data_IF_637312780218
#
_entry.id   IF_637312780218
#
_cell.length_a   1.000
_cell.length_b   1.000
_cell.length_c   1.000
_cell.angle_alpha   90.00
_cell.angle_beta   90.00
_cell.angle_gamma   90.00
#
_symmetry.space_group_name_H-M   'P 1'
#
loop_
_entity.id
_entity.type
_entity.pdbx_description
1 polymer ?
#
# COMPACT_ATOMS: atom_id res chain seq x y z
N UNK A 1 -12.90 -30.98 -23.12
CA UNK A 1 -12.16 -31.21 -22.56
C UNK A 1 -12.20 -30.19 -20.56
N UNK A 2 -11.47 -30.99 -19.88
CA UNK A 2 -11.99 -30.44 -18.46
C UNK A 2 -10.37 -30.80 -17.10
N UNK A 3 -10.60 -30.19 -16.37
CA UNK A 3 -9.15 -29.73 -15.34
C UNK A 3 -9.14 -31.48 -15.28
N UNK A 4 -9.99 -32.19 -14.80
CA UNK A 4 -9.93 -33.76 -14.26
C UNK A 4 -9.03 -34.09 -15.63
N UNK A 5 -9.36 -34.62 -16.88
CA UNK A 5 -8.59 -34.84 -18.06
C UNK A 5 -6.89 -34.33 -17.69
N UNK A 6 -6.75 -32.91 -18.00
CA UNK A 6 -5.22 -32.64 -17.59
C UNK A 6 -4.88 -33.42 -16.30
N UNK A 7 -5.01 -33.20 -15.54
CA UNK A 7 -4.66 -34.09 -14.20
C UNK A 7 -4.13 -35.51 -14.68
N UNK A 8 -5.72 -36.15 -15.05
CA UNK A 8 -4.84 -37.60 -15.60
C UNK A 8 -4.47 -37.75 -16.88
N UNK A 9 -3.81 -36.66 -17.55
CA UNK A 9 -3.17 -37.21 -18.58
C UNK A 9 -1.97 -36.92 -18.22
N UNK A 10 -1.59 -35.82 -17.05
CA UNK A 10 -0.14 -35.45 -16.15
C UNK A 10 0.52 -36.62 -15.55
N UNK A 11 -0.61 -37.74 -14.88
CA UNK A 11 -0.41 -38.51 -14.01
C UNK A 11 0.17 -39.93 -15.06
N UNK A 12 -0.38 -40.04 -15.97
CA UNK A 12 0.01 -40.95 -16.96
C UNK A 12 1.43 -40.58 -17.83
N UNK A 13 1.53 -39.04 -17.98
CA UNK A 13 2.76 -38.78 -18.83
C UNK A 13 4.01 -39.13 -17.86
N UNK A 14 3.37 -38.98 -16.41
CA UNK A 14 4.84 -39.21 -15.41
C UNK A 14 5.02 -40.57 -14.74
N UNK A 15 4.07 -41.32 -14.78
CA UNK A 15 4.15 -42.71 -14.10
C UNK A 15 4.39 -43.71 -15.44
N UNK A 16 3.88 -43.32 -17.03
CA UNK A 16 4.02 -44.46 -17.97
C UNK A 16 3.42 -45.46 -17.45
N UNK A 17 2.09 -45.80 -16.72
CA UNK A 17 1.12 -46.74 -16.12
C UNK A 17 0.08 -46.01 -16.11
N UNK A 18 -1.42 -46.70 -16.56
CA UNK A 18 -2.54 -46.61 -16.48
C UNK A 18 -2.67 -46.44 -14.95
N UNK A 19 -2.19 -48.14 -14.43
CA UNK A 19 -2.78 -48.57 -13.01
C UNK A 19 -1.92 -47.86 -12.16
N UNK A 20 -1.11 -47.79 -12.14
CA UNK A 20 -0.14 -46.58 -10.81
C UNK A 20 -0.78 -45.21 -11.04
N UNK A 21 -0.93 -44.47 -12.01
CA UNK A 21 -1.58 -42.96 -12.18
C UNK A 21 -2.94 -43.19 -11.86
N UNK A 22 -4.02 -44.35 -11.52
CA UNK A 22 -5.15 -44.30 -10.75
C UNK A 22 -4.91 -44.07 -9.47
N UNK A 23 -3.62 -45.44 -9.14
CA UNK A 23 -3.70 -45.54 -7.62
C UNK A 23 -3.26 -44.01 -7.02
N UNK A 24 -2.24 -42.98 -7.45
CA UNK A 24 -2.04 -41.91 -7.23
C UNK A 24 -3.64 -40.81 -7.37
N UNK A 25 -4.13 -41.14 -8.46
CA UNK A 25 -4.93 -40.22 -8.28
C UNK A 25 -6.88 -40.61 -7.46
N UNK A 26 -6.66 -41.60 -6.54
CA UNK A 26 -7.93 -42.33 -5.82
C UNK A 26 -8.77 -42.62 -6.92
N UNK A 27 -8.51 -42.80 -8.25
CA UNK A 27 -10.07 -43.58 -8.93
C UNK A 27 -9.90 -44.98 -9.95
N UNK A 28 -10.71 -45.02 -10.59
CA UNK A 28 -10.57 -46.71 -10.99
C UNK A 28 -9.58 -46.71 -12.07
N UNK A 29 -9.05 -47.54 -12.56
CA UNK A 29 -8.51 -47.13 -14.18
C UNK A 29 -9.08 -47.08 -15.23
N UNK A 30 -10.70 -47.99 -14.96
CA UNK A 30 -11.42 -47.72 -16.10
C UNK A 30 -12.33 -46.40 -16.30
N UNK A 31 -12.08 -45.86 -15.32
CA UNK A 31 -12.77 -44.44 -15.37
C UNK A 31 -11.79 -43.27 -16.14
N UNK A 32 -10.28 -43.44 -15.57
CA UNK A 32 -9.57 -42.94 -16.16
C UNK A 32 -8.48 -43.18 -17.36
N UNK A 33 -8.84 -44.28 -18.27
CA UNK A 33 -8.79 -44.93 -19.10
C UNK A 33 -9.84 -44.11 -20.20
N UNK A 34 -11.05 -43.95 -20.16
CA UNK A 34 -12.28 -43.60 -20.57
C UNK A 34 -12.35 -41.73 -20.74
N UNK A 35 -11.79 -41.51 -19.54
CA UNK A 35 -11.27 -39.84 -19.34
C UNK A 35 -10.62 -38.83 -20.54
N UNK A 36 -9.39 -40.22 -20.47
CA UNK A 36 -8.47 -39.64 -22.05
C UNK A 36 -8.54 -40.24 -22.96
N UNK A 37 -9.37 -41.35 -23.37
CA UNK A 37 -10.16 -41.41 -24.86
C UNK A 37 -10.77 -40.68 -25.03
N UNK A 38 -11.61 -39.92 -24.22
CA UNK A 38 -12.46 -38.83 -24.32
C UNK A 38 -11.95 -37.46 -24.63
N UNK A 39 -10.67 -36.97 -23.85
CA UNK A 39 -9.09 -36.36 -24.33
C UNK A 39 -8.72 -36.23 -25.92
N UNK A 40 -9.12 -37.57 -26.02
CA UNK A 40 -7.75 -37.78 -26.98
C UNK A 40 -8.65 -37.72 -28.56
N UNK A 41 -10.67 -38.30 -28.26
CA UNK A 41 -11.34 -38.08 -29.41
C UNK A 41 -11.74 -36.50 -29.80
N UNK A 42 -11.51 -36.00 -28.72
CA UNK A 42 -12.07 -34.52 -28.78
C UNK A 42 -10.89 -33.44 -29.62
N UNK A 43 -10.17 -34.18 -29.69
CA UNK A 43 -8.90 -33.34 -30.15
C UNK A 43 -8.66 -34.21 -31.30
N UNK A 44 -8.85 -35.32 -31.72
CA UNK A 44 -8.55 -35.82 -32.45
C UNK A 44 -7.35 -36.46 -33.21
N UNK A 45 -6.41 -36.60 -31.89
CA UNK A 45 -5.15 -37.28 -31.76
C UNK A 45 -4.81 -38.76 -30.58
N UNK A 46 -3.74 -39.26 -30.55
CA UNK A 46 -3.66 -40.09 -29.53
C UNK A 46 -2.85 -39.43 -28.90
N UNK A 47 -2.33 -39.61 -27.40
CA UNK A 47 -1.48 -39.30 -26.94
C UNK A 47 -0.78 -40.18 -26.08
N UNK A 48 -1.11 -41.52 -25.97
CA UNK A 48 -0.44 -42.22 -25.59
C UNK A 48 -0.42 -43.94 -26.15
N UNK A 49 1.06 -44.51 -26.16
CA UNK A 49 0.89 -45.71 -27.49
C UNK A 49 1.27 -46.60 -26.04
N UNK A 50 0.91 -47.70 -26.43
CA UNK A 50 1.29 -49.14 -25.29
C UNK A 50 2.59 -49.13 -25.84
N UNK A 51 2.99 -50.13 -24.33
CA UNK A 51 4.80 -50.70 -24.84
C UNK A 51 4.82 -51.52 -23.51
N UNK A 52 3.78 -52.64 -24.26
CA UNK A 52 3.85 -54.15 -23.27
C UNK A 52 2.88 -53.62 -22.20
N UNK A 53 3.59 -53.91 -20.93
CA UNK A 53 2.68 -53.55 -19.72
C UNK A 53 2.56 -51.62 -19.07
N UNK A 54 3.42 -50.76 -19.76
CA UNK A 54 3.42 -49.60 -19.86
C UNK A 54 3.34 -48.88 -21.02
N UNK A 55 2.80 -47.49 -20.74
CA UNK A 55 2.53 -47.20 -21.83
C UNK A 55 3.68 -45.12 -22.24
N UNK A 56 3.43 -45.14 -23.22
CA UNK A 56 4.60 -44.14 -23.93
C UNK A 56 3.65 -42.49 -24.40
N UNK A 57 4.48 -41.32 -24.06
CA UNK A 57 3.83 -40.74 -25.01
C UNK A 57 4.22 -40.96 -26.16
N UNK A 58 3.01 -40.37 -27.26
CA UNK A 58 3.35 -40.09 -28.84
C UNK A 58 4.06 -38.73 -28.84
N UNK A 59 4.10 -38.47 -30.29
CA UNK A 59 4.80 -37.05 -30.05
C UNK A 59 3.53 -35.94 -30.26
N UNK A 60 2.30 -36.26 -29.60
CA UNK A 60 1.24 -35.23 -29.83
C UNK A 60 1.53 -35.11 -28.48
N UNK A 61 1.30 -36.29 -27.51
CA UNK A 61 1.48 -36.04 -26.06
C UNK A 61 2.60 -35.30 -25.46
N UNK A 62 4.14 -36.01 -26.30
CA UNK A 62 5.35 -34.73 -26.18
C UNK A 62 4.95 -33.32 -26.15
N UNK A 63 4.46 -32.63 -26.80
CA UNK A 63 4.12 -31.76 -27.69
C UNK A 63 2.99 -30.96 -26.65
N UNK A 64 2.34 -31.65 -25.81
CA UNK A 64 0.97 -31.38 -25.33
C UNK A 64 1.50 -31.35 -23.96
N UNK A 65 2.10 -31.51 -23.45
CA UNK A 65 3.18 -32.33 -22.08
C UNK A 65 2.90 -30.67 -21.10
N UNK A 66 3.89 -30.24 -21.90
CA UNK A 66 4.26 -28.81 -21.42
C UNK A 66 3.22 -27.85 -21.11
N UNK A 67 2.77 -28.07 -22.00
CA UNK A 67 1.08 -26.76 -21.88
C UNK A 67 0.14 -27.28 -20.62
N UNK A 68 -0.13 -28.45 -20.74
CA UNK A 68 -0.53 -29.22 -19.62
C UNK A 68 0.28 -28.48 -18.10
N UNK A 69 1.48 -29.18 -18.65
CA UNK A 69 2.03 -28.67 -17.02
C UNK A 69 2.05 -27.18 -16.41
N UNK A 70 2.21 -25.84 -17.59
CA UNK A 70 1.93 -24.84 -17.57
C UNK A 70 0.77 -24.74 -16.66
N UNK A 71 -0.38 -25.29 -17.49
CA UNK A 71 -1.78 -24.67 -17.26
C UNK A 71 -2.23 -25.40 -16.15
N UNK A 72 -1.59 -26.38 -15.61
CA UNK A 72 -2.29 -26.86 -13.95
C UNK A 72 -1.38 -25.81 -12.87
N UNK A 73 0.02 -25.71 -12.95
CA UNK A 73 0.99 -24.84 -12.51
C UNK A 73 0.29 -23.63 -12.23
N UNK A 74 -0.04 -23.17 -13.20
CA UNK A 74 -0.42 -21.64 -13.08
C UNK A 74 -1.65 -21.53 -12.07
N UNK A 75 -2.49 -22.92 -12.17
CA UNK A 75 -4.04 -22.46 -11.52
C UNK A 75 -3.51 -22.89 -10.04
N UNK A 76 -2.81 -23.96 -9.81
CA UNK A 76 -2.07 -23.98 -8.46
C UNK A 76 -1.36 -22.92 -7.85
N UNK A 77 -0.78 -21.96 -8.37
CA UNK A 77 -0.27 -20.94 -8.07
C UNK A 77 -1.55 -19.78 -7.91
N UNK A 78 -2.44 -19.98 -8.62
CA UNK A 78 -3.55 -18.55 -8.20
C UNK A 78 -4.43 -19.01 -6.98
N UNK A 79 -4.38 -20.97 -6.67
CA UNK A 79 -5.09 -20.71 -5.58
C UNK A 79 -4.39 -20.72 -4.14
N UNK A 80 -2.83 -20.89 -4.35
CA UNK A 80 -1.98 -20.41 -3.55
C UNK A 80 -2.12 -19.02 -3.33
N UNK A 81 -1.89 -18.01 -3.98
CA UNK A 81 -2.14 -16.78 -4.06
C UNK A 81 -3.35 -16.41 -2.68
N UNK A 82 -4.60 -16.93 -3.90
CA UNK A 82 -6.00 -16.93 -3.14
C UNK A 82 -5.67 -16.76 -1.55
N UNK A 83 -5.20 -18.30 -1.75
CA UNK A 83 -5.24 -18.81 0.25
C UNK A 83 -4.27 -18.04 1.14
N UNK A 84 -3.06 -17.45 0.68
CA UNK A 84 -2.77 -16.25 1.23
C UNK A 84 -2.97 -15.22 1.51
N UNK A 85 -3.73 -14.59 0.41
CA UNK A 85 -4.52 -13.57 0.52
C UNK A 85 -5.53 -13.49 1.45
N UNK A 86 -5.97 -14.15 1.41
CA UNK A 86 -7.67 -14.67 2.58
C UNK A 86 -7.02 -15.25 3.81
N UNK A 87 -5.74 -15.46 4.42
CA UNK A 87 -5.31 -16.20 5.69
C UNK A 87 -4.96 -14.72 6.13
N UNK A 88 -5.06 -14.57 7.33
CA UNK A 88 -5.29 -13.55 8.76
C UNK A 88 -4.08 -13.54 9.43
N UNK A 89 -3.41 -14.56 9.21
CA UNK A 89 -1.74 -14.82 9.81
C UNK A 89 -0.89 -14.78 9.11
N UNK A 90 -1.26 -14.74 7.32
CA UNK A 90 -0.05 -14.66 6.62
C UNK A 90 -0.39 -13.82 5.04
N UNK A 91 -1.41 -13.06 5.35
CA UNK A 91 -2.13 -12.38 4.40
C UNK A 91 -1.06 -11.25 4.06
N UNK A 92 -0.96 -10.45 2.96
CA UNK A 92 -0.79 -9.06 2.92
C UNK A 92 -1.53 -8.00 2.97
N UNK A 93 -1.20 -6.65 4.11
CA UNK A 93 -1.75 -5.53 3.89
C UNK A 93 -1.33 -4.17 3.26
N UNK A 94 -1.94 -3.72 1.84
CA UNK A 94 -1.48 -2.84 1.36
C UNK A 94 -1.58 -1.12 1.97
N UNK A 95 -1.02 -0.63 2.32
CA UNK A 95 -1.73 0.72 2.75
C UNK A 95 -0.44 1.76 1.84
N UNK A 96 -1.25 3.27 1.88
CA UNK A 96 -0.46 4.02 1.33
C UNK A 96 -1.26 5.32 2.69
N UNK A 97 0.29 6.49 2.34
CA UNK A 97 -0.06 7.89 3.29
C UNK A 97 0.68 9.07 2.62
N UNK A 98 0.34 9.67 2.88
CA UNK A 98 1.38 11.09 2.68
C UNK A 98 2.62 10.74 2.86
N UNK A 99 3.58 10.97 2.65
CA UNK A 99 5.18 11.08 2.81
C UNK A 99 5.67 11.71 4.24
N UNK A 100 4.94 12.93 4.36
CA UNK A 100 4.68 13.58 5.91
C UNK A 100 4.79 12.23 7.18
N UNK A 101 4.07 11.49 6.93
CA UNK A 101 4.15 10.04 7.65
C UNK A 101 5.36 9.06 7.61
N UNK A 102 6.13 8.96 6.94
CA UNK A 102 7.03 8.59 6.70
C UNK A 102 7.92 7.45 8.16
N UNK A 103 7.65 8.84 9.44
CA UNK A 103 8.22 7.83 10.42
C UNK A 103 7.21 7.39 11.01
N UNK A 104 6.17 7.99 10.91
CA UNK A 104 4.73 7.39 11.69
C UNK A 104 4.79 5.63 11.54
N UNK A 105 4.55 5.49 9.93
CA UNK A 105 4.46 4.10 9.49
C UNK A 105 5.01 2.81 9.82
N UNK A 106 6.12 3.02 10.59
CA UNK A 106 6.99 2.47 10.75
C UNK A 106 6.89 1.98 12.46
N UNK A 107 6.16 2.70 12.97
CA UNK A 107 5.92 2.71 14.65
C UNK A 107 5.05 1.77 14.62
N UNK A 108 3.81 2.05 13.86
CA UNK A 108 2.34 1.58 13.86
C UNK A 108 2.87 0.18 13.26
N UNK A 109 3.78 -0.09 12.30
CA UNK A 109 3.95 -1.64 11.91
C UNK A 109 4.69 -1.88 13.02
N UNK A 110 5.77 -1.77 13.43
CA UNK A 110 6.07 -2.72 14.59
C UNK A 110 5.64 -2.63 15.86
N UNK A 111 4.33 -1.91 16.28
CA UNK A 111 3.63 -1.59 17.45
C UNK A 111 2.82 -3.00 16.99
N UNK A 112 1.94 -3.38 15.56
CA UNK A 112 0.76 -4.41 15.49
C UNK A 112 1.94 -5.67 15.63
N UNK A 113 2.49 -5.44 14.91
CA UNK A 113 3.51 -6.87 15.17
C UNK A 113 3.63 -7.48 16.52
N UNK A 114 3.96 -6.31 17.57
CA UNK A 114 4.60 -6.98 18.52
C UNK A 114 3.39 -6.91 19.49
N UNK A 115 2.37 -6.22 19.34
CA UNK A 115 1.15 -6.35 20.29
C UNK A 115 -0.04 -7.81 20.00
N UNK A 116 0.18 -7.92 18.55
CA UNK A 116 -0.72 -8.83 18.39
C UNK A 116 -0.09 -10.65 17.95
N UNK A 117 1.53 -10.34 17.93
CA UNK A 117 2.46 -11.56 17.55
C UNK A 117 2.10 -12.27 15.89
N UNK A 118 1.84 -11.26 15.10
CA UNK A 118 1.34 -11.42 13.57
C UNK A 118 2.60 -11.04 12.88
N UNK A 119 3.59 -12.06 12.96
CA UNK A 119 4.82 -11.54 12.64
C UNK A 119 4.58 -12.42 10.83
N UNK A 120 3.92 -12.81 10.75
CA UNK A 120 4.11 -13.76 8.88
C UNK A 120 3.49 -12.51 7.91
N UNK A 121 2.28 -11.90 8.79
CA UNK A 121 1.35 -10.50 7.89
C UNK A 121 2.58 -9.93 7.22
N UNK A 122 2.31 -9.69 5.93
CA UNK A 122 3.11 -8.69 4.70
C UNK A 122 2.57 -7.26 5.09
N UNK A 123 2.72 -6.47 5.46
CA UNK A 123 2.71 -4.61 5.78
C UNK A 123 3.62 -4.14 4.55
N UNK A 124 2.63 -3.66 3.70
CA UNK A 124 3.45 -2.49 2.31
C UNK A 124 2.79 -1.36 2.48
N UNK A 125 3.68 -0.52 2.70
CA UNK A 125 3.43 1.30 3.02
C UNK A 125 4.18 1.81 1.36
N UNK A 126 3.06 2.47 0.95
CA UNK A 126 3.36 3.28 -0.07
C UNK A 126 3.16 4.98 -0.21
N UNK A 127 3.83 5.28 -0.43
CA UNK A 127 3.75 6.99 -0.49
C UNK A 127 2.82 7.82 -1.66
N UNK A 128 2.48 8.65 -1.11
CA UNK A 128 1.88 9.04 -2.34
C UNK A 128 1.71 10.55 -2.05
N UNK A 129 1.70 11.77 -3.10
CA UNK A 129 2.22 13.07 -2.88
C UNK A 129 0.70 13.67 -2.79
N UNK A 130 -0.63 13.17 -3.25
CA UNK A 130 -1.71 14.13 -3.05
C UNK A 130 -2.57 13.19 -2.77
N UNK A 131 -3.51 13.80 -2.23
CA UNK A 131 -5.03 13.32 -1.92
C UNK A 131 -5.48 12.62 -2.87
N UNK A 132 -5.78 13.36 -3.94
CA UNK A 132 -6.37 12.57 -5.03
C UNK A 132 -5.93 11.06 -5.60
N UNK A 133 -4.42 10.73 -5.53
CA UNK A 133 -4.14 9.67 -6.14
C UNK A 133 -4.33 8.47 -4.62
N UNK A 134 -3.95 9.03 -3.13
CA UNK A 134 -4.52 8.15 -2.42
C UNK A 134 -6.56 7.94 -2.31
N UNK A 135 -6.82 8.36 -2.57
CA UNK A 135 -8.30 8.64 -2.91
C UNK A 135 -8.55 6.80 -4.03
N UNK A 136 -7.94 7.81 -5.31
CA UNK A 136 -8.44 7.02 -6.06
C UNK A 136 -7.94 5.40 -6.09
N UNK A 137 -6.48 5.11 -4.98
CA UNK A 137 -5.79 3.85 -5.43
C UNK A 137 -7.00 3.20 -4.48
N UNK A 138 -7.51 4.15 -3.01
CA UNK A 138 -8.17 3.19 -2.25
C UNK A 138 -9.67 2.72 -2.84
N UNK A 139 -10.22 3.72 -3.39
CA UNK A 139 -11.92 3.44 -4.21
C UNK A 139 -10.97 2.45 -5.62
N UNK A 140 -10.07 2.28 -5.96
CA UNK A 140 -9.97 1.34 -7.17
C UNK A 140 -9.64 -0.30 -6.54
N UNK A 141 -9.09 -0.35 -4.99
CA UNK A 141 -8.81 -1.44 -4.51
C UNK A 141 -7.21 -1.84 -4.39
N UNK A 142 -7.02 -0.86 -4.97
CA UNK A 142 -5.24 -0.99 -5.16
C UNK A 142 -4.46 -1.06 -3.88
N UNK A 143 -4.60 -0.33 -3.10
CA UNK A 143 -4.73 -0.51 -1.61
C UNK A 143 -5.94 -0.79 -0.59
N UNK A 144 -5.51 -1.62 0.71
CA UNK A 144 -6.42 -1.94 1.38
C UNK A 144 -7.10 -0.62 2.16
N UNK A 145 -5.87 0.30 2.57
CA UNK A 145 -6.05 1.16 3.64
C UNK A 145 -5.27 2.70 3.16
N UNK A 146 -5.86 3.31 3.83
CA UNK A 146 -4.59 4.92 3.89
C UNK A 146 -4.76 5.70 5.07
N UNK A 147 -3.35 6.21 4.91
CA UNK A 147 -3.15 6.90 6.50
C UNK A 147 -3.38 8.91 5.65
N UNK A 148 -4.43 8.96 5.82
CA UNK A 148 -5.01 10.67 4.73
C UNK A 148 -5.69 11.55 6.00
N UNK A 149 -5.98 12.46 5.69
CA UNK A 149 -6.90 13.54 5.73
C UNK A 149 -8.46 12.97 5.23
N UNK A 150 -9.31 13.14 5.77
CA UNK A 150 -10.76 12.81 5.34
C UNK A 150 -11.02 12.99 3.89
N UNK A 151 -11.59 11.12 3.20
CA UNK A 151 -11.88 11.51 2.36
C UNK A 151 -13.64 11.52 2.40
N UNK A 152 -14.06 13.16 2.06
CA UNK A 152 -15.43 13.03 1.39
C UNK A 152 -16.06 12.21 0.37
N UNK A 153 -16.07 10.67 0.58
CA UNK A 153 -16.73 9.86 -0.09
C UNK A 153 -17.69 8.92 0.74
N UNK A 154 -18.59 8.78 0.25
CA UNK A 154 -19.68 7.71 1.24
C UNK A 154 -19.44 6.62 1.16
N UNK A 155 -19.14 5.88 0.36
CA UNK A 155 -17.74 4.97 0.34
C UNK A 155 -16.94 4.44 1.04
N UNK A 156 -16.53 5.50 1.64
CA UNK A 156 -14.97 5.73 2.36
C UNK A 156 -15.65 5.59 4.29
N UNK A 157 -15.03 4.53 5.02
CA UNK A 157 -15.13 4.61 6.65
C UNK A 157 -13.56 5.21 7.24
N UNK A 158 -14.03 5.87 7.95
CA UNK A 158 -12.99 6.34 8.22
C UNK A 158 -12.95 6.62 9.76
N UNK A 159 -11.53 6.11 10.36
CA UNK A 159 -10.81 6.60 11.65
C UNK A 159 -10.27 7.56 12.18
N UNK A 160 -11.11 8.24 12.88
CA UNK A 160 -9.78 9.33 13.23
C UNK A 160 -8.46 8.84 14.69
N UNK A 161 -7.52 9.23 13.72
CA UNK A 161 -5.83 8.72 14.97
C UNK A 161 -4.99 9.89 15.17
N UNK A 162 -5.56 11.11 15.28
CA UNK A 162 -4.89 12.59 15.45
C UNK A 162 -4.67 13.49 14.76
N UNK A 163 -4.03 14.73 15.30
CA UNK A 163 -3.67 15.61 14.44
C UNK A 163 -2.04 15.82 14.17
N UNK A 164 -1.61 16.44 12.51
CA UNK A 164 -0.29 16.48 12.64
C UNK A 164 -0.16 18.04 12.53
N UNK A 165 0.50 18.68 13.25
CA UNK A 165 0.50 20.45 13.19
C UNK A 165 1.03 20.52 12.08
N UNK A 166 1.06 21.86 12.05
CA UNK A 166 1.27 22.94 10.51
C UNK A 166 2.68 24.07 11.27
N UNK A 167 3.61 23.77 10.83
CA UNK A 167 4.84 25.00 11.01
C UNK A 167 5.50 25.63 9.81
N UNK A 168 6.33 26.80 10.07
CA UNK A 168 6.91 27.07 9.22
C UNK A 168 8.58 26.44 9.56
N UNK A 169 9.13 26.13 8.38
CA UNK A 169 10.65 25.84 8.44
C UNK A 169 11.33 26.49 7.59
N UNK A 170 12.23 27.28 8.13
CA UNK A 170 13.28 28.18 8.20
C UNK A 170 15.18 28.03 7.30
N UNK A 171 15.81 28.20 7.33
CA UNK A 171 17.33 28.02 7.18
C UNK A 171 17.72 28.33 8.67
N UNK A 172 18.50 27.56 9.24
CA UNK A 172 19.04 27.75 10.68
C UNK A 172 20.04 29.34 10.08
N UNK A 173 19.91 29.90 9.52
CA UNK A 173 20.77 31.27 9.82
C UNK A 173 19.26 32.61 8.96
N UNK A 174 18.21 31.77 9.37
CA UNK A 174 17.24 32.87 8.41
C UNK A 174 17.14 33.81 9.22
N UNK A 175 16.49 35.01 9.17
CA UNK A 175 15.68 36.17 9.81
C UNK A 175 15.25 35.67 10.92
N UNK A 176 14.58 34.93 11.18
CA UNK A 176 13.38 34.26 11.70
C UNK A 176 13.56 33.57 12.75
N UNK A 177 14.94 32.65 12.39
CA UNK A 177 15.55 31.57 13.40
C UNK A 177 15.48 32.42 14.57
N UNK A 178 15.50 33.20 15.05
CA UNK A 178 15.85 34.46 16.26
C UNK A 178 14.59 33.89 17.28
N UNK A 179 13.12 33.72 16.57
CA UNK A 179 12.56 33.56 17.31
C UNK A 179 11.57 32.20 17.56
N UNK A 180 11.30 32.44 18.90
CA UNK A 180 10.65 31.16 19.00
C UNK A 180 8.93 30.56 18.50
N UNK A 181 8.34 31.72 17.82
CA UNK A 181 7.32 31.39 17.25
C UNK A 181 7.30 33.00 16.27
N UNK A 182 6.34 32.57 15.30
CA UNK A 182 6.16 33.68 14.19
C UNK A 182 5.06 33.71 14.01
N UNK A 183 4.38 35.17 13.37
CA UNK A 183 3.71 36.11 12.89
C UNK A 183 3.86 35.70 11.54
N UNK A 184 2.69 34.77 10.95
CA UNK A 184 2.95 35.14 9.31
C UNK A 184 3.05 35.97 8.55
N UNK A 185 2.50 37.23 8.89
CA UNK A 185 2.67 38.56 8.31
C UNK A 185 4.21 39.41 8.09
N UNK A 186 4.97 38.10 8.40
CA UNK A 186 6.50 38.09 8.93
C UNK A 186 6.61 37.68 7.28
N UNK A 187 6.03 37.00 6.81
CA UNK A 187 6.52 36.46 5.34
C UNK A 187 5.71 37.21 4.18
N UNK A 188 5.61 38.56 4.45
CA UNK A 188 5.27 39.38 3.53
C UNK A 188 6.07 39.71 2.51
N UNK A 189 6.21 39.19 1.50
CA UNK A 189 7.86 39.63 0.62
C UNK A 189 8.74 38.28 0.73
N UNK A 190 8.87 37.79 1.86
CA UNK A 190 9.90 36.60 1.81
C UNK A 190 9.55 35.70 0.80
N UNK A 191 10.72 34.79 0.18
CA UNK A 191 11.30 33.93 -0.63
C UNK A 191 10.38 32.28 -0.10
N UNK A 192 9.65 32.35 -1.01
CA UNK A 192 8.56 31.29 -0.26
C UNK A 192 8.43 30.10 -1.25
N UNK A 193 8.59 28.66 -0.52
CA UNK A 193 8.43 27.32 -1.16
C UNK A 193 7.95 26.57 -0.86
N UNK A 194 6.60 26.54 -2.00
CA UNK A 194 4.85 26.12 -2.13
C UNK A 194 4.87 24.79 -1.95
N UNK A 195 3.69 24.33 -1.99
CA UNK A 195 3.21 22.39 -2.02
C UNK A 195 2.42 23.38 -3.64
N UNK A 196 2.45 22.10 -4.34
CA UNK A 196 2.07 22.59 -5.69
C UNK A 196 0.46 22.26 -5.76
N UNK A 197 -0.38 22.98 -6.52
CA UNK A 197 -1.97 23.28 -6.24
C UNK A 197 -2.67 21.76 -6.70
N UNK A 198 -2.12 20.62 -6.48
CA UNK A 198 -2.41 19.48 -6.02
C UNK A 198 -2.46 18.68 -4.78
N UNK A 199 -1.96 19.89 -4.04
CA UNK A 199 -1.79 19.57 -2.29
C UNK A 199 -2.60 20.12 -1.64
N UNK A 200 -3.36 19.59 -0.40
CA UNK A 200 -4.31 20.15 0.21
C UNK A 200 -4.09 21.07 0.91
N UNK A 201 -2.20 21.12 1.66
CA UNK A 201 -2.39 21.81 2.64
C UNK A 201 -1.94 23.56 1.25
N UNK A 202 -1.49 23.67 0.44
CA UNK A 202 -1.58 24.66 -0.76
C UNK A 202 -2.87 25.65 -0.74
N UNK A 203 -3.85 24.88 -0.55
CA UNK A 203 -5.25 25.67 -0.66
C UNK A 203 -5.31 26.40 0.83
N UNK A 204 -5.20 25.61 2.04
CA UNK A 204 -5.23 25.78 2.74
C UNK A 204 -3.80 27.32 3.10
N UNK A 205 -2.67 27.25 2.64
CA UNK A 205 -1.75 28.07 2.99
C UNK A 205 -2.07 29.78 2.11
N UNK A 206 -2.93 29.00 0.94
CA UNK A 206 -3.33 30.23 -0.41
C UNK A 206 -4.53 30.88 0.76
N UNK A 207 -5.43 30.78 1.19
CA UNK A 207 -6.71 30.68 2.08
C UNK A 207 -6.53 32.12 3.29
N UNK A 208 -5.32 31.37 3.87
CA UNK A 208 -4.60 32.08 5.18
C UNK A 208 -3.85 33.40 4.65
N UNK A 209 -2.94 33.27 3.88
CA UNK A 209 -2.64 34.25 3.05
C UNK A 209 -3.31 35.63 2.33
N UNK A 210 -4.07 35.14 1.60
CA UNK A 210 -5.34 36.31 1.25
C UNK A 210 -6.12 36.83 2.48
N UNK A 211 -6.30 36.07 3.24
CA UNK A 211 -7.08 36.51 4.71
C UNK A 211 -6.56 37.38 5.38
N UNK A 212 -4.85 37.54 5.46
CA UNK A 212 -4.36 38.05 6.58
C UNK A 212 -3.58 39.11 5.25
N UNK A 213 -4.00 39.29 3.98
CA UNK A 213 -3.55 40.17 2.99
C UNK A 213 -1.76 40.05 3.11
N UNK A 214 -1.28 38.81 2.48
CA UNK A 214 0.16 38.45 2.91
C UNK A 214 0.18 37.97 1.05
N UNK A 215 1.22 38.51 0.90
CA UNK A 215 1.94 38.01 -0.63
C UNK A 215 3.19 37.79 -0.42
N UNK A 216 3.51 36.47 0.03
CA UNK A 216 5.06 35.83 -0.40
C UNK A 216 5.54 35.67 -1.92
N UNK A 217 6.52 35.98 -2.23
CA UNK A 217 6.73 35.74 -3.44
C UNK A 217 7.56 34.28 -3.82
N UNK A 218 7.01 33.22 -3.66
CA UNK A 218 6.36 31.87 -4.40
C UNK A 218 7.52 31.84 -5.54
N UNK A 219 8.54 31.45 -5.39
CA UNK A 219 10.24 31.22 -5.57
C UNK A 219 10.41 29.66 -6.32
N UNK A 220 9.51 28.98 -5.97
CA UNK A 220 9.49 27.43 -6.36
C UNK A 220 8.16 26.73 -5.66
N UNK A 221 7.74 25.88 -6.30
CA UNK A 221 6.52 24.93 -5.95
C UNK A 221 7.31 23.61 -6.32
N UNK A 222 6.34 22.40 -5.16
CA UNK A 222 6.47 20.97 -5.65
C UNK A 222 5.51 20.47 -5.05
N UNK A 223 5.25 19.23 -5.24
CA UNK A 223 4.47 18.28 -4.06
C UNK A 223 5.25 17.14 -3.18
N UNK A 224 6.69 17.41 -3.44
CA UNK A 224 7.60 16.79 -2.85
C UNK A 224 8.11 17.18 -1.32
N UNK A 225 8.19 17.01 0.02
CA UNK A 225 8.43 17.18 1.27
C UNK A 225 9.81 17.36 1.15
N UNK A 226 10.31 16.57 0.69
CA UNK A 226 11.94 16.53 1.11
C UNK A 226 12.64 17.17 0.00
N UNK A 227 12.07 17.66 -1.21
CA UNK A 227 12.48 18.67 -2.16
C UNK A 227 12.43 20.45 -1.45
N UNK A 228 11.27 20.48 -0.81
CA UNK A 228 11.12 21.56 0.18
C UNK A 228 12.51 21.51 1.18
N UNK A 229 12.47 20.76 2.11
CA UNK A 229 13.40 20.58 2.66
C UNK A 229 14.69 20.78 2.38
N UNK A 230 15.08 20.51 1.15
CA UNK A 230 16.70 20.63 0.72
C UNK A 230 16.30 21.94 0.11
N UNK A 231 15.70 22.86 0.08
CA UNK A 231 15.72 24.03 -0.84
C UNK A 231 15.50 25.17 0.58
N UNK A 232 14.90 24.89 1.18
CA UNK A 232 15.12 25.40 2.43
C UNK A 232 16.65 25.45 3.22
N UNK A 233 17.12 24.66 3.74
CA UNK A 233 18.45 24.23 3.83
C UNK A 233 19.72 24.78 2.69
N UNK A 234 19.40 24.86 2.28
CA UNK A 234 20.05 25.64 0.57
C UNK A 234 19.97 27.14 0.58
N UNK A 235 19.01 27.59 1.74
CA UNK A 235 18.65 29.07 1.67
C UNK A 235 18.00 30.09 0.53
N UNK A 236 17.30 29.12 -0.05
CA UNK A 236 16.29 29.74 -1.51
C UNK A 236 14.68 30.15 -0.84
N UNK A 237 14.51 30.12 -0.13
CA UNK A 237 13.44 30.45 0.97
C UNK A 237 13.08 29.60 2.29
N UNK A 238 11.71 30.20 2.54
CA UNK A 238 10.70 29.38 3.58
C UNK A 238 9.90 28.74 3.26
N UNK A 239 9.08 27.90 3.94
CA UNK A 239 7.92 27.33 3.84
C UNK A 239 7.06 26.84 4.97
N UNK A 240 5.31 26.77 4.52
CA UNK A 240 5.16 25.89 6.23
C UNK A 240 4.49 24.78 5.30
N UNK A 241 4.98 23.88 6.15
CA UNK A 241 5.09 22.18 6.12
C UNK A 241 4.21 21.41 6.74
N UNK A 242 3.70 20.36 7.10
CA UNK A 242 3.85 19.21 8.35
C UNK A 242 4.70 19.07 9.04
N UNK A 243 4.41 19.19 10.46
CA UNK A 243 5.87 19.21 11.17
C UNK A 243 6.49 18.01 10.65
N UNK A 244 7.82 18.05 10.82
CA UNK A 244 8.75 16.78 10.35
C UNK A 244 8.92 16.04 11.58
N UNK A 245 8.45 14.49 11.56
CA UNK A 245 8.20 13.61 12.46
C UNK A 245 9.91 13.40 12.89
N UNK A 246 10.65 13.61 12.33
CA UNK A 246 11.92 13.79 12.81
C UNK A 246 13.02 14.32 13.11
N UNK A 247 12.31 16.12 13.49
CA UNK A 247 12.81 17.00 13.81
C UNK A 247 12.91 17.95 12.36
N UNK A 248 13.68 18.47 13.11
CA UNK A 248 14.02 19.94 11.66
C UNK A 248 15.50 19.00 11.06
N UNK A 249 14.76 18.89 9.67
CA UNK A 249 16.03 18.33 8.77
C UNK A 249 17.02 19.31 7.84
N UNK A 250 18.19 18.51 8.17
CA UNK A 250 19.67 19.51 7.76
C UNK A 250 19.39 20.71 8.26
N UNK A 251 20.13 21.79 7.97
CA UNK A 251 20.30 23.06 8.69
C UNK A 251 19.30 23.98 8.51
N UNK A 252 18.19 23.39 9.26
CA UNK A 252 16.80 24.15 9.53
C UNK A 252 16.82 24.25 10.65
N UNK A 253 15.52 25.04 10.41
CA UNK A 253 14.92 25.54 12.21
C UNK A 253 13.31 25.27 11.87
N UNK A 254 12.37 24.31 12.62
CA UNK A 254 11.19 24.37 12.80
C UNK A 254 10.85 25.73 13.98
N UNK A 255 9.61 26.83 13.24
CA UNK A 255 9.11 27.58 14.09
C UNK A 255 7.29 27.22 14.48
N UNK A 256 7.39 27.33 15.34
CA UNK A 256 5.70 27.55 15.34
C UNK A 256 5.36 28.65 14.82
N UNK A 257 4.00 28.43 14.38
CA UNK A 257 3.33 29.54 13.75
C UNK A 257 2.13 30.37 14.90
N UNK A 258 2.04 31.62 15.02
CA UNK A 258 1.42 32.09 16.44
C UNK A 258 0.15 32.41 15.70
N UNK A 259 -0.62 32.36 14.65
CA UNK A 259 -1.50 32.49 14.04
C UNK A 259 -2.51 31.07 13.66
N UNK A 260 -3.56 31.16 14.26
CA UNK A 260 -4.46 30.12 14.05
C UNK A 260 -4.21 29.44 12.98
N UNK A 261 -3.76 28.32 12.52
CA UNK A 261 -3.39 27.29 11.47
C UNK A 261 -4.31 26.18 12.07
N UNK A 262 -5.72 25.68 11.35
CA UNK A 262 -6.41 24.14 11.51
C UNK A 262 -5.05 23.18 11.33
N UNK A 263 -4.82 22.58 12.47
CA UNK A 263 -4.15 21.17 12.26
C UNK A 263 -4.84 20.21 11.03
N UNK A 264 -4.04 19.44 10.59
CA UNK A 264 -3.87 18.75 9.54
C UNK A 264 -4.81 17.13 10.60
N UNK A 265 -5.99 17.54 10.45
CA UNK A 265 -6.55 15.79 10.65
C UNK A 265 -6.11 14.71 10.03
N UNK A 266 -5.59 13.56 11.04
CA UNK A 266 -5.49 12.37 10.24
C UNK A 266 -6.29 11.13 11.01
N UNK A 267 -6.71 10.80 9.39
CA UNK A 267 -7.55 9.69 9.64
C UNK A 267 -6.99 8.11 9.01
N UNK A 268 -7.27 7.02 9.63
CA UNK A 268 -7.06 5.46 8.80
C UNK A 268 -8.33 5.58 7.96
N UNK A 269 -8.57 5.29 6.77
CA UNK A 269 -9.49 4.99 5.76
C UNK A 269 -9.72 4.00 5.13
N UNK A 270 -10.43 3.41 5.02
CA UNK A 270 -10.96 2.09 3.71
C UNK A 270 -12.33 2.13 2.99
N UNK A 271 -12.28 1.18 2.01
CA UNK A 271 -13.65 1.10 0.87
C UNK A 271 -14.49 0.17 1.72
N UNK A 272 -15.88 0.89 1.78
CA UNK A 272 -16.80 0.16 2.93
C UNK A 272 -17.40 -1.01 1.67
N UNK A 273 -16.93 -0.52 0.37
CA UNK A 273 -18.03 -0.97 -0.62
C UNK A 273 -17.48 -2.39 -1.18
N UNK A 274 -16.04 -2.52 -0.93
CA UNK A 274 -14.79 -3.64 -1.26
C UNK A 274 -14.94 -4.69 -0.06
N UNK A 275 -14.68 -5.85 -0.64
CA UNK A 275 -14.18 -6.93 0.27
C UNK A 275 -12.68 -6.08 0.63
N UNK A 276 -12.10 -6.48 2.10
CA UNK A 276 -10.99 -6.37 2.85
C UNK A 276 -10.91 -7.34 3.01
N UNK A 277 -9.26 -7.63 3.00
CA UNK A 277 -8.60 -8.97 3.04
C UNK A 277 -8.28 -8.73 4.55
N UNK A 278 -8.60 -10.88 5.38
CA UNK A 278 -8.78 -10.53 6.53
C UNK A 278 -7.73 -9.97 7.56
N UNK A 279 -6.33 -10.15 6.89
CA UNK A 279 -5.33 -9.23 7.50
C UNK A 279 -5.37 -7.84 8.06
N UNK A 280 -6.03 -7.37 6.74
CA UNK A 280 -6.18 -5.57 6.04
C UNK A 280 -6.93 -5.52 7.64
N UNK A 281 -8.67 -6.13 7.71
CA UNK A 281 -9.22 -6.59 8.40
C UNK A 281 -8.66 -6.23 10.46
N UNK A 282 -8.03 -6.83 10.33
CA UNK A 282 -7.46 -7.33 11.66
C UNK A 282 -6.28 -6.25 11.95
N UNK A 283 -5.60 -5.48 11.04
CA UNK A 283 -4.72 -4.20 11.33
C UNK A 283 -5.64 -2.92 11.53
N UNK A 284 -6.83 -2.65 10.29
CA UNK A 284 -8.19 -1.87 10.58
C UNK A 284 -8.38 -2.13 12.34
N UNK A 285 -8.81 -2.94 12.23
CA UNK A 285 -9.38 -3.30 14.04
C UNK A 285 -8.39 -3.09 14.92
N UNK A 286 -6.79 -3.36 14.62
CA UNK A 286 -5.98 -2.83 15.55
C UNK A 286 -5.78 -1.08 16.02
N UNK A 287 -5.71 -0.59 14.42
CA UNK A 287 -5.93 0.81 14.71
C UNK A 287 -7.14 1.84 15.70
N UNK A 288 -8.04 1.13 14.96
CA UNK A 288 -9.18 1.82 15.84
C UNK A 288 -9.65 1.30 17.03
N UNK A 289 -9.36 0.11 17.34
CA UNK A 289 -9.12 -0.05 18.73
C UNK A 289 -7.78 0.93 19.75
N UNK A 290 -6.69 1.29 18.86
CA UNK A 290 -5.39 2.14 19.45
C UNK A 290 -6.20 3.81 19.83
N UNK A 291 -7.39 3.77 18.88
CA UNK A 291 -8.15 4.78 19.60
C UNK A 291 -6.96 6.03 18.77
N UNK A 292 -6.26 6.89 19.05
CA UNK A 292 -5.65 8.20 18.24
C UNK A 292 -3.82 7.71 18.42
N UNK A 293 -3.94 6.85 18.15
CA UNK A 293 -2.81 6.33 17.47
C UNK A 293 -1.64 7.27 16.98
N UNK A 294 -1.95 8.19 16.55
CA UNK A 294 -0.98 9.44 15.83
C UNK A 294 -0.44 10.42 16.69
N UNK A 295 -1.31 10.97 17.43
CA UNK A 295 -1.67 11.57 18.59
C UNK A 295 -0.20 10.61 19.73
N UNK A 296 -0.97 9.63 20.22
CA UNK A 296 0.02 8.76 21.52
C UNK A 296 1.90 8.38 20.53
N UNK A 297 1.82 8.12 19.16
CA UNK A 297 3.45 8.48 18.90
C UNK A 297 3.72 10.07 18.66
N UNK A 298 2.98 10.93 18.80
CA UNK A 298 3.70 12.08 18.79
C UNK A 298 4.22 12.45 20.21
N UNK A 299 3.42 11.73 21.26
CA UNK A 299 3.85 12.43 22.83
C UNK A 299 4.69 11.47 22.82
N UNK A 300 4.86 10.22 22.59
CA UNK A 300 5.96 9.40 22.77
C UNK A 300 7.27 9.49 22.38
N UNK A 301 7.47 10.26 21.37
CA UNK A 301 8.60 10.86 20.61
C UNK A 301 8.76 12.37 21.24
N UNK A 302 8.07 12.78 22.15
CA UNK A 302 8.39 14.32 22.44
C UNK A 302 8.23 15.65 21.12
N UNK A 303 7.25 14.56 20.07
CA UNK A 303 6.70 16.38 18.87
C UNK A 303 5.47 16.32 19.62
N UNK A 304 4.81 16.42 20.41
CA UNK A 304 3.70 17.71 20.52
C UNK A 304 4.34 18.75 20.95
N UNK A 305 4.14 19.47 19.94
CA UNK A 305 4.43 20.66 19.73
C UNK A 305 3.44 21.90 20.74
N UNK A 306 3.50 22.26 21.59
CA UNK A 306 3.08 23.43 22.13
C UNK A 306 1.48 22.80 23.26
#
# INVERSE_FOLDING_TARGET
MNLRQLYYFKAIAELEHYTRAAEKLYVSQSSLSHAIQELEDELNVEFFVKRGRNVELTKYGQLFLPYVQKTLETLETGIATLTDYINPNTGTVVMAGFPSLAQFAPDIIVRYVSETNRVDVRLQFNQEATYNQLRDQLLSGQVDLIFATEVDDPRVGSSYIGEHQIVLLVPQGHRLAQYDQVDLRELDGENFISFDTNCQLRGVTDRIFKEMGIQPNITMETAQDLIIHGLVASNHGVSIIPSPLGGAPYNTKILPIGNHIPPRRLYLQWNKDQYLPPAAEYFRDFVIRSGEIFTQFMEKNGLNPY
#
